data_IF_607055872513
#
_entry.id   IF_607055872513
#
_cell.length_a   1.000
_cell.length_b   1.000
_cell.length_c   1.000
_cell.angle_alpha   90.00
_cell.angle_beta   90.00
_cell.angle_gamma   90.00
#
_symmetry.space_group_name_H-M   'P 1'
#
loop_
_entity.id
_entity.type
_entity.pdbx_description
1 polymer ?
#
# COMPACT_ATOMS: atom_id res chain seq x y z
N UNK A 1 10.09 1.09 -28.79
CA UNK A 1 11.28 1.09 -28.81
C UNK A 1 11.68 0.43 -28.35
N UNK A 2 12.76 -0.80 -28.41
CA UNK A 2 13.44 -1.22 -27.20
C UNK A 2 14.07 -0.55 -26.73
N UNK A 3 14.52 -0.57 -25.52
CA UNK A 3 15.20 -0.08 -24.63
C UNK A 3 16.42 -0.96 -24.79
N UNK A 4 17.87 -0.61 -25.52
CA UNK A 4 19.18 -0.93 -25.01
C UNK A 4 19.41 -1.28 -23.88
N UNK A 5 20.05 -2.75 -23.61
CA UNK A 5 20.46 -3.32 -22.88
C UNK A 5 21.91 -2.24 -21.63
N UNK A 6 21.95 -1.34 -22.13
CA UNK A 6 22.80 -0.98 -21.15
C UNK A 6 22.02 0.53 -20.22
N UNK A 7 21.04 0.73 -20.81
CA UNK A 7 20.33 1.98 -20.08
C UNK A 7 19.72 1.00 -18.65
N UNK A 8 19.68 0.05 -18.74
CA UNK A 8 19.09 -0.86 -17.31
C UNK A 8 20.13 -1.39 -16.13
N UNK A 9 21.67 -0.74 -16.65
CA UNK A 9 22.46 -1.54 -14.84
C UNK A 9 22.60 -0.33 -14.41
N UNK A 10 22.21 1.20 -15.11
CA UNK A 10 22.77 2.10 -13.57
C UNK A 10 21.33 2.02 -12.89
N UNK A 11 19.95 1.47 -13.01
CA UNK A 11 19.09 1.32 -12.64
C UNK A 11 19.12 0.52 -11.62
N UNK A 12 19.47 -0.71 -11.97
CA UNK A 12 19.81 -1.94 -11.39
C UNK A 12 20.87 -1.64 -10.18
N UNK A 13 21.69 -1.05 -10.32
CA UNK A 13 23.16 -0.19 -9.71
C UNK A 13 22.25 0.75 -8.38
N UNK A 14 21.48 0.97 -8.96
CA UNK A 14 21.12 2.51 -7.50
C UNK A 14 19.65 1.65 -6.66
N UNK A 15 18.95 0.93 -7.35
CA UNK A 15 17.93 0.05 -6.27
C UNK A 15 18.41 -0.50 -5.50
N UNK A 16 19.52 -1.20 -6.23
CA UNK A 16 20.21 -2.23 -5.70
C UNK A 16 21.30 -2.07 -4.78
N UNK A 17 21.81 -0.84 -4.47
CA UNK A 17 22.89 -0.09 -3.58
C UNK A 17 21.75 0.34 -2.45
N UNK A 18 21.05 0.61 -2.84
CA UNK A 18 19.38 1.39 -1.67
C UNK A 18 19.10 -0.23 -0.96
N UNK A 19 19.21 -0.99 -1.98
CA UNK A 19 18.76 -2.39 -1.01
C UNK A 19 20.20 -3.48 -0.15
N UNK A 20 21.45 -2.80 -1.04
CA UNK A 20 22.58 -3.25 -0.14
C UNK A 20 22.86 -2.69 0.94
N UNK A 21 22.66 -1.75 1.10
CA UNK A 21 23.01 -0.83 2.28
C UNK A 21 22.03 -0.78 3.76
N UNK A 22 23.16 -1.19 4.87
CA UNK A 22 22.42 -1.32 6.31
C UNK A 22 21.63 -2.79 6.14
N UNK A 23 21.23 -3.32 7.34
CA UNK A 23 20.71 -5.05 7.38
C UNK A 23 19.44 -4.78 6.71
N UNK A 24 19.37 -6.08 6.41
CA UNK A 24 18.13 -6.58 5.60
C UNK A 24 16.61 -6.65 6.71
N UNK A 25 15.50 -6.92 6.82
CA UNK A 25 14.66 -7.16 7.19
C UNK A 25 13.98 -8.67 7.38
N UNK A 26 13.75 -9.45 8.28
CA UNK A 26 12.58 -10.23 8.40
C UNK A 26 11.46 -10.01 9.21
N UNK A 27 10.14 -10.08 8.69
CA UNK A 27 8.70 -9.45 9.55
C UNK A 27 8.49 -11.19 9.79
N UNK A 28 8.43 -11.58 11.05
CA UNK A 28 7.18 -12.75 11.37
C UNK A 28 6.28 -12.53 11.95
N UNK A 29 4.96 -12.52 10.64
CA UNK A 29 3.46 -12.43 11.07
C UNK A 29 3.12 -13.43 12.35
N UNK A 30 2.51 -13.26 13.23
CA UNK A 30 1.78 -13.66 14.66
C UNK A 30 0.41 -14.14 14.94
N UNK A 31 -0.71 -14.71 15.35
CA UNK A 31 -1.27 -14.53 15.58
C UNK A 31 -2.33 -15.49 14.87
N UNK A 32 -4.16 -15.62 14.90
CA UNK A 32 -4.85 -16.63 15.04
C UNK A 32 -5.10 -16.52 13.68
N UNK A 33 -5.85 -17.69 12.75
CA UNK A 33 -6.35 -17.57 11.58
C UNK A 33 -7.19 -16.97 11.83
N UNK A 34 -7.52 -15.94 10.43
CA UNK A 34 -8.24 -14.98 10.07
C UNK A 34 -8.62 -13.41 10.94
N UNK A 35 -7.14 -13.32 11.39
CA UNK A 35 -7.35 -11.92 12.04
C UNK A 35 -6.52 -11.21 11.68
N UNK A 36 -6.33 -11.31 10.11
CA UNK A 36 -6.06 -10.42 9.33
C UNK A 36 -4.11 -10.04 8.75
N UNK A 37 -3.86 -10.91 9.23
CA UNK A 37 -2.19 -11.12 9.32
C UNK A 37 -2.26 -11.23 7.76
N UNK A 38 -2.37 -11.57 6.62
CA UNK A 38 -2.04 -11.56 4.95
C UNK A 38 -2.73 -10.36 4.69
N UNK A 39 -3.90 -9.67 5.23
CA UNK A 39 -3.83 -8.42 4.84
C UNK A 39 -2.84 -7.08 5.27
N UNK A 40 -2.28 -7.01 6.24
CA UNK A 40 -1.55 -6.31 7.04
C UNK A 40 0.07 -6.68 6.04
N UNK A 41 0.66 -8.30 6.21
CA UNK A 41 1.92 -8.13 4.97
C UNK A 41 1.61 -7.89 3.47
N UNK A 42 0.22 -8.20 2.93
CA UNK A 42 0.13 -7.01 1.19
C UNK A 42 0.19 -5.82 1.76
N UNK A 43 -0.38 -5.20 2.78
CA UNK A 43 -0.37 -4.29 2.66
C UNK A 43 1.17 -3.34 2.91
N UNK A 44 2.01 -3.78 3.77
CA UNK A 44 3.11 -3.65 4.09
C UNK A 44 3.91 -3.85 2.89
N UNK A 45 4.05 -4.97 2.06
CA UNK A 45 4.85 -5.17 0.88
C UNK A 45 4.26 -3.77 0.27
N UNK A 46 3.09 -3.63 -0.31
CA UNK A 46 2.93 -2.51 -1.16
C UNK A 46 3.71 -1.37 -0.56
N UNK A 47 3.51 -0.91 0.32
CA UNK A 47 4.12 0.40 1.05
C UNK A 47 6.04 0.24 1.10
N UNK A 48 6.37 -1.10 1.24
CA UNK A 48 7.83 -0.84 1.34
C UNK A 48 8.08 -0.95 0.00
N UNK A 49 7.28 -1.54 -1.10
CA UNK A 49 7.60 -1.54 -2.32
C UNK A 49 7.82 -0.43 -3.45
N UNK A 50 6.89 0.33 -3.03
CA UNK A 50 6.66 1.79 -3.46
C UNK A 50 7.77 2.65 -2.97
N UNK A 51 8.07 2.63 -2.00
CA UNK A 51 9.37 3.57 -1.10
C UNK A 51 10.56 2.59 -1.94
N UNK A 52 11.05 2.04 -2.32
CA UNK A 52 11.74 1.16 -3.34
C UNK A 52 12.58 0.23 -2.76
N UNK A 53 11.34 -0.53 -1.61
CA UNK A 53 12.88 -1.56 -1.23
C UNK A 53 11.97 -3.12 -1.49
N UNK A 54 13.11 -3.61 -2.12
CA UNK A 54 12.68 -4.75 -2.18
C UNK A 54 11.99 -6.04 -1.36
N UNK A 55 10.57 -5.82 -1.47
CA UNK A 55 10.13 -6.75 -0.56
C UNK A 55 9.05 -8.23 -1.24
N UNK A 56 9.38 -9.05 -0.63
CA UNK A 56 8.62 -10.17 -0.52
C UNK A 56 7.56 -11.19 0.52
N UNK A 57 6.63 -11.64 0.16
CA UNK A 57 5.79 -12.26 1.53
C UNK A 57 6.31 -13.85 1.22
N UNK A 58 6.71 -14.55 2.07
CA UNK A 58 6.79 -16.12 2.11
C UNK A 58 5.52 -16.45 2.48
N UNK A 59 4.65 -17.17 2.24
CA UNK A 59 3.35 -17.70 2.56
C UNK A 59 3.85 -19.11 3.15
N UNK A 60 3.58 -19.71 4.29
CA UNK A 60 4.18 -20.81 4.39
C UNK A 60 2.39 -21.70 4.32
N UNK A 61 0.95 -21.48 4.32
CA UNK A 61 0.38 -21.84 3.88
C UNK A 61 -0.02 -22.10 2.50
N UNK A 62 0.80 -21.40 1.79
CA UNK A 62 0.89 -21.32 0.08
C UNK A 62 2.02 -22.82 0.05
N UNK A 63 2.74 -22.89 1.00
CA UNK A 63 3.94 -24.13 0.46
C UNK A 63 3.58 -25.27 0.93
N UNK A 64 2.99 -25.20 2.38
CA UNK A 64 2.02 -26.02 3.03
C UNK A 64 1.23 -27.18 1.83
N UNK A 65 0.45 -26.47 1.21
CA UNK A 65 -0.77 -27.09 -0.26
C UNK A 65 0.14 -27.69 -1.32
N UNK A 66 1.19 -26.77 -1.83
CA UNK A 66 2.24 -27.60 -2.31
C UNK A 66 2.99 -28.82 -2.33
N UNK A 67 3.50 -28.96 -0.80
CA UNK A 67 4.05 -29.91 -0.24
C UNK A 67 3.52 -31.32 0.04
N UNK A 68 2.65 -30.58 0.34
CA UNK A 68 1.20 -32.45 0.54
C UNK A 68 -0.07 -32.02 0.10
N UNK A 69 0.13 -31.83 -1.47
CA UNK A 69 -1.00 -31.54 -2.49
C UNK A 69 -1.93 -32.85 -2.54
N UNK A 70 -1.79 -33.89 -1.93
CA UNK A 70 -2.27 -35.21 -1.90
C UNK A 70 -3.50 -35.27 -0.29
N UNK A 71 -3.05 -34.84 0.41
CA UNK A 71 -3.99 -34.73 1.53
C UNK A 71 -5.07 -33.34 1.68
N UNK A 72 -6.03 -33.85 2.04
CA UNK A 72 -7.07 -33.17 2.67
C UNK A 72 -6.71 -32.08 4.35
N UNK A 73 -6.25 -30.76 4.13
CA UNK A 73 -6.13 -30.39 5.39
C UNK A 73 -7.23 -29.75 6.03
N UNK A 74 -7.79 -30.51 6.57
CA UNK A 74 -9.50 -30.32 7.43
C UNK A 74 -8.81 -30.31 9.21
N UNK A 75 -9.48 -29.96 10.15
CA UNK A 75 -9.09 -29.12 11.26
C UNK A 75 -8.62 -29.93 11.89
N UNK A 76 -8.33 -31.24 11.66
CA UNK A 76 -7.77 -32.12 12.46
C UNK A 76 -5.78 -32.00 12.11
N UNK A 77 -5.95 -31.68 10.83
CA UNK A 77 -4.56 -31.20 10.46
C UNK A 77 -4.03 -30.39 11.02
N UNK A 78 -4.81 -29.60 11.99
CA UNK A 78 -4.18 -28.14 12.98
C UNK A 78 -4.75 -28.86 14.49
N UNK A 79 -4.88 -29.66 14.75
CA UNK A 79 -5.09 -30.58 16.30
C UNK A 79 -3.16 -30.51 16.91
N UNK A 80 -3.21 -29.66 18.05
CA UNK A 80 -2.03 -29.45 18.43
C UNK A 80 -2.06 -31.35 19.06
N UNK A 81 -2.04 -31.96 19.36
CA UNK A 81 -2.10 -33.62 19.70
C UNK A 81 -1.89 -34.17 18.28
N UNK A 82 -2.08 -33.90 17.60
CA UNK A 82 -1.36 -34.48 15.97
C UNK A 82 0.22 -34.42 15.67
N UNK A 83 1.00 -35.23 16.55
CA UNK A 83 2.32 -34.77 16.45
C UNK A 83 2.92 -35.02 14.79
N UNK A 84 2.56 -35.82 14.28
CA UNK A 84 2.80 -35.80 12.94
C UNK A 84 2.37 -34.74 12.15
N UNK A 85 1.12 -34.16 12.05
CA UNK A 85 0.84 -32.87 11.69
C UNK A 85 1.52 -31.80 11.68
N UNK A 86 1.89 -31.54 12.87
CA UNK A 86 2.83 -30.79 13.80
C UNK A 86 4.04 -30.84 13.67
N UNK A 87 4.88 -31.84 13.38
CA UNK A 87 6.17 -31.72 12.29
C UNK A 87 5.89 -31.30 11.29
N UNK A 88 5.17 -31.80 10.45
CA UNK A 88 5.35 -31.43 9.32
C UNK A 88 4.68 -29.46 9.02
N UNK A 89 4.15 -29.41 9.76
CA UNK A 89 4.00 -27.83 9.90
C UNK A 89 5.35 -27.04 10.56
N UNK A 90 5.88 -27.49 11.42
CA UNK A 90 7.30 -27.05 11.30
C UNK A 90 8.13 -27.36 10.76
N UNK A 91 8.38 -28.17 9.78
CA UNK A 91 9.16 -28.79 8.50
C UNK A 91 8.96 -27.46 7.57
N UNK A 92 8.02 -27.21 7.33
CA UNK A 92 7.60 -26.28 6.21
C UNK A 92 7.80 -25.03 6.75
N UNK A 93 7.39 -24.69 7.81
CA UNK A 93 7.72 -23.11 8.17
C UNK A 93 9.50 -23.11 8.43
N UNK A 94 10.01 -23.62 8.44
CA UNK A 94 11.52 -23.68 8.58
C UNK A 94 11.91 -23.62 7.19
N UNK A 95 11.87 -24.53 6.11
CA UNK A 95 12.32 -24.69 4.89
C UNK A 95 11.60 -23.26 4.24
N UNK A 96 10.84 -22.52 4.63
CA UNK A 96 10.06 -21.52 4.49
C UNK A 96 10.89 -20.52 4.64
N UNK A 97 11.65 -20.43 6.12
CA UNK A 97 12.78 -19.45 6.35
C UNK A 97 13.90 -19.44 5.32
N UNK A 98 14.42 -20.65 5.09
CA UNK A 98 15.68 -21.22 4.51
C UNK A 98 15.26 -20.27 2.66
N UNK A 99 14.13 -20.55 2.36
CA UNK A 99 13.79 -19.84 1.16
C UNK A 99 13.69 -18.15 0.66
N UNK A 100 13.56 -17.75 2.28
CA UNK A 100 13.55 -16.67 2.49
C UNK A 100 14.89 -15.93 2.92
N UNK A 101 15.05 -16.42 3.57
CA UNK A 101 17.02 -16.16 3.50
C UNK A 101 18.06 -15.86 2.43
N UNK A 102 18.15 -17.19 1.76
CA UNK A 102 18.07 -17.42 0.64
C UNK A 102 18.15 -16.22 -0.56
N UNK A 103 16.37 -15.77 -0.89
CA UNK A 103 16.35 -14.62 -1.73
C UNK A 103 16.62 -13.07 -0.91
N UNK A 104 16.74 -13.24 0.43
CA UNK A 104 17.01 -11.67 0.89
C UNK A 104 19.11 -11.87 0.48
N UNK A 105 19.63 -13.01 0.62
CA UNK A 105 21.25 -13.09 0.32
C UNK A 105 21.62 -12.69 -1.53
N UNK A 106 19.90 -13.18 -2.19
CA UNK A 106 20.08 -12.89 -3.40
C UNK A 106 19.62 -11.23 -3.95
N UNK A 107 19.79 -10.72 -2.84
CA UNK A 107 19.13 -8.95 -3.15
C UNK A 107 17.78 -8.74 -2.97
N UNK A 108 17.36 -9.37 -1.75
CA UNK A 108 15.99 -8.88 -1.39
C UNK A 108 16.42 -7.88 -0.18
N UNK A 109 15.69 -6.75 0.05
CA UNK A 109 15.53 -5.94 1.51
C UNK A 109 14.86 -6.45 2.93
N UNK A 110 13.56 -6.40 2.24
CA UNK A 110 12.51 -6.95 3.42
C UNK A 110 11.96 -8.25 2.73
N UNK A 111 11.76 -8.87 3.89
CA UNK A 111 11.15 -10.61 3.76
C UNK A 111 10.35 -10.90 4.89
N UNK A 112 8.91 -11.31 4.42
CA UNK A 112 7.59 -11.52 5.58
C UNK A 112 7.27 -12.40 5.25
N UNK A 113 7.82 -12.94 6.99
CA UNK A 113 7.18 -14.76 6.13
C UNK A 113 5.75 -14.60 7.59
N UNK A 114 4.57 -15.38 6.41
CA UNK A 114 3.66 -15.01 6.78
C UNK A 114 3.02 -16.23 7.18
N UNK A 115 2.65 -16.49 8.68
CA UNK A 115 2.15 -17.99 9.01
C UNK A 115 1.55 -17.21 10.56
N UNK A 116 1.13 -18.24 11.49
CA UNK A 116 0.29 -18.40 12.71
C UNK A 116 1.51 -18.25 13.15
N UNK A 117 2.73 -18.61 13.69
CA UNK A 117 3.77 -18.34 14.50
C UNK A 117 3.27 -18.47 16.17
N UNK A 118 2.34 -18.91 16.26
CA UNK A 118 1.34 -19.13 17.41
C UNK A 118 1.92 -19.85 18.45
N UNK A 119 2.90 -20.68 18.57
CA UNK A 119 3.80 -21.20 20.06
C UNK A 119 5.25 -20.20 20.00
N UNK A 120 5.62 -20.02 21.65
CA UNK A 120 7.03 -19.85 21.50
C UNK A 120 8.07 -20.69 20.93
N UNK A 121 8.06 -21.59 20.80
CA UNK A 121 8.39 -23.20 20.62
C UNK A 121 9.44 -22.80 19.14
N UNK A 122 8.05 -22.38 18.07
CA UNK A 122 8.25 -21.84 17.05
C UNK A 122 8.94 -21.04 16.99
N UNK A 123 8.72 -19.60 17.36
CA UNK A 123 9.54 -18.47 17.24
C UNK A 123 10.45 -18.63 17.85
N UNK A 124 10.82 -19.06 19.19
CA UNK A 124 12.54 -19.45 19.08
C UNK A 124 13.27 -20.13 18.06
N UNK A 125 12.83 -21.13 17.48
CA UNK A 125 13.37 -22.25 16.53
C UNK A 125 13.98 -20.54 15.32
N UNK A 126 12.59 -20.25 15.01
CA UNK A 126 12.70 -19.29 14.07
C UNK A 126 13.93 -17.97 14.42
N UNK A 127 14.03 -17.26 15.72
CA UNK A 127 14.87 -16.48 16.06
C UNK A 127 16.12 -16.82 16.03
N UNK A 128 16.30 -18.56 16.59
CA UNK A 128 17.32 -19.42 16.95
C UNK A 128 18.20 -19.08 14.85
N UNK A 129 17.74 -19.44 14.14
CA UNK A 129 18.06 -19.62 13.14
C UNK A 129 18.20 -18.30 12.09
N UNK A 130 17.55 -17.46 12.17
CA UNK A 130 18.09 -15.97 11.70
C UNK A 130 18.52 -15.49 11.89
N UNK A 131 19.57 -15.57 13.66
CA UNK A 131 20.24 -15.25 14.39
C UNK A 131 21.71 -15.40 14.14
N UNK A 132 21.83 -16.37 13.05
CA UNK A 132 23.09 -17.07 12.59
C UNK A 132 23.35 -15.66 11.51
N UNK A 133 22.69 -15.28 11.02
CA UNK A 133 22.86 -14.31 9.66
C UNK A 133 23.12 -13.08 10.39
N UNK A 134 24.24 -12.39 10.08
CA UNK A 134 24.85 -11.36 10.73
C UNK A 134 24.29 -10.34 10.15
N UNK A 135 24.02 -9.93 9.05
CA UNK A 135 23.26 -8.83 8.57
C UNK A 135 21.78 -8.81 8.18
N UNK A 136 21.01 -9.34 9.09
CA UNK A 136 19.72 -9.81 8.78
C UNK A 136 18.93 -9.58 10.43
N UNK A 137 18.40 -8.17 10.38
CA UNK A 137 17.08 -7.73 11.42
C UNK A 137 16.44 -8.36 11.52
N UNK A 138 15.62 -8.65 12.57
CA UNK A 138 14.48 -9.30 12.60
C UNK A 138 13.62 -8.26 13.43
N UNK A 139 12.05 -8.81 13.28
CA UNK A 139 10.80 -8.27 14.51
C UNK A 139 9.99 -9.31 14.28
N UNK A 140 9.13 -8.99 14.88
CA UNK A 140 8.00 -10.22 15.04
C UNK A 140 6.54 -9.21 14.91
N UNK A 141 5.46 -9.32 14.47
CA UNK A 141 3.84 -8.68 14.24
C UNK A 141 2.82 -9.47 14.34
N UNK A 142 2.23 -9.00 15.81
CA UNK A 142 1.71 -9.71 16.18
C UNK A 142 0.13 -9.06 15.50
N UNK A 143 -0.96 -9.76 14.71
CA UNK A 143 -2.35 -9.05 14.24
C UNK A 143 -2.86 -10.04 15.51
N UNK A 144 -3.85 -8.98 16.20
CA UNK A 144 -5.27 -8.96 17.00
C UNK A 144 -6.29 -8.64 16.41
N UNK A 145 -7.40 -9.52 16.72
CA UNK A 145 -8.72 -9.03 15.99
C UNK A 145 -9.71 -9.75 16.90
N UNK A 146 -10.13 -8.83 17.86
CA UNK A 146 -11.52 -8.80 18.59
C UNK A 146 -12.93 -8.47 18.37
N UNK A 147 -12.93 -7.77 17.13
CA UNK A 147 -14.75 -7.59 16.84
C UNK A 147 -15.17 -8.42 15.90
N UNK A 148 -15.69 -8.57 16.86
CA UNK A 148 -17.02 -9.60 15.79
C UNK A 148 -17.48 -9.53 14.36
N UNK A 149 -17.35 -8.54 13.38
CA UNK A 149 -18.24 -7.84 12.92
C UNK A 149 -16.64 -8.11 11.55
N UNK A 150 -15.38 -7.50 12.06
CA UNK A 150 -13.93 -7.65 11.30
C UNK A 150 -14.16 -9.17 11.37
N UNK A 151 -14.05 -10.12 11.96
CA UNK A 151 -13.92 -11.72 12.24
C UNK A 151 -14.43 -12.43 10.80
N UNK A 152 -16.01 -12.19 11.16
CA UNK A 152 -17.40 -12.77 11.04
C UNK A 152 -16.51 -12.72 8.57
N UNK A 153 -16.64 -11.55 8.75
CA UNK A 153 -16.25 -11.01 7.07
C UNK A 153 -14.83 -11.67 6.47
N UNK A 154 -13.83 -11.88 7.26
CA UNK A 154 -12.41 -12.10 7.41
C UNK A 154 -12.71 -14.32 7.46
N UNK A 155 -13.76 -14.68 8.18
CA UNK A 155 -14.17 -16.16 7.74
C UNK A 155 -14.71 -16.19 6.54
N UNK A 156 -15.58 -15.55 6.10
CA UNK A 156 -16.41 -15.45 4.89
C UNK A 156 -15.72 -15.27 3.85
N UNK A 157 -14.60 -14.71 3.89
CA UNK A 157 -13.50 -14.59 2.47
C UNK A 157 -12.74 -15.39 2.54
N UNK A 158 -12.16 -15.87 3.85
CA UNK A 158 -10.95 -16.83 3.92
C UNK A 158 -12.13 -18.47 2.98
N UNK A 159 -13.28 -18.56 3.09
CA UNK A 159 -13.97 -19.61 2.39
C UNK A 159 -13.66 -20.28 1.05
N UNK A 160 -13.58 -18.62 0.16
CA UNK A 160 -13.31 -18.39 -0.94
C UNK A 160 -11.38 -18.94 -1.35
N UNK A 161 -10.65 -19.51 -0.32
CA UNK A 161 -9.16 -20.23 -0.24
C UNK A 161 -9.26 -21.33 -0.94
N UNK A 162 -8.32 -22.04 -1.12
CA UNK A 162 -8.04 -23.54 -1.81
C UNK A 162 -8.76 -24.45 -0.85
N UNK A 163 -8.56 -24.08 -0.05
CA UNK A 163 -8.87 -25.16 0.91
C UNK A 163 -10.20 -25.11 1.54
N UNK A 164 -10.98 -24.31 0.72
CA UNK A 164 -12.48 -24.65 1.35
C UNK A 164 -13.40 -24.48 -0.29
N UNK A 165 -12.77 -23.73 -1.33
CA UNK A 165 -13.36 -23.54 -2.76
C UNK A 165 -14.36 -24.62 -3.05
N UNK A 166 -14.65 -25.73 -2.65
CA UNK A 166 -14.92 -27.13 -3.53
C UNK A 166 -15.78 -27.59 -2.25
N UNK A 167 -16.09 -26.85 -1.04
CA UNK A 167 -16.56 -27.94 0.46
C UNK A 167 -17.69 -26.80 0.12
N UNK A 168 -19.34 -27.59 1.28
CA UNK A 168 -20.01 -26.44 1.27
C UNK A 168 -20.16 -25.77 1.91
N UNK A 169 -20.56 -24.82 1.82
CA UNK A 169 -20.24 -23.45 3.18
C UNK A 169 -20.35 -24.02 4.34
N UNK A 170 -21.42 -24.41 4.83
CA UNK A 170 -21.85 -24.60 6.39
C UNK A 170 -20.54 -25.94 6.85
N UNK A 171 -20.66 -26.53 6.47
CA UNK A 171 -19.53 -27.06 6.32
C UNK A 171 -18.11 -26.87 6.74
N UNK A 172 -17.93 -25.71 6.03
CA UNK A 172 -16.23 -25.15 5.57
C UNK A 172 -16.21 -24.35 6.41
N UNK A 173 -17.71 -23.41 7.29
CA UNK A 173 -17.61 -22.74 8.17
C UNK A 173 -17.36 -23.46 9.84
N UNK A 174 -17.85 -24.78 9.37
CA UNK A 174 -17.31 -25.39 10.93
C UNK A 174 -16.27 -25.66 11.01
N UNK A 175 -15.71 -26.18 9.65
CA UNK A 175 -14.38 -26.78 9.94
C UNK A 175 -12.87 -25.67 10.21
N UNK A 176 -13.33 -24.49 9.71
CA UNK A 176 -12.75 -23.31 9.39
C UNK A 176 -12.82 -23.36 11.33
N UNK A 177 -14.13 -22.87 11.88
CA UNK A 177 -13.93 -22.71 13.57
C UNK A 177 -12.95 -23.83 14.37
N UNK A 178 -13.05 -24.92 13.99
CA UNK A 178 -13.07 -26.02 14.87
C UNK A 178 -11.12 -25.97 14.56
N UNK A 179 -10.66 -25.49 13.06
CA UNK A 179 -9.44 -25.39 13.22
C UNK A 179 -8.95 -24.16 13.92
N UNK A 180 -9.44 -22.85 13.94
CA UNK A 180 -9.33 -21.76 14.91
C UNK A 180 -9.16 -22.31 16.30
N UNK A 181 -10.00 -22.82 16.76
CA UNK A 181 -10.38 -23.58 18.05
C UNK A 181 -8.64 -24.57 18.81
N UNK A 182 -8.58 -24.99 17.55
CA UNK A 182 -7.06 -25.86 18.02
C UNK A 182 -5.80 -25.16 17.93
N UNK A 183 -6.46 -24.09 16.77
CA UNK A 183 -4.76 -23.24 17.39
C UNK A 183 -5.02 -22.31 18.27
N UNK A 184 -6.22 -21.79 18.93
CA UNK A 184 -6.32 -21.25 20.32
C UNK A 184 -5.85 -22.08 21.21
N UNK A 185 -6.06 -23.46 21.30
CA UNK A 185 -5.18 -24.05 22.51
C UNK A 185 -4.10 -24.07 22.78
N UNK A 186 -3.32 -23.59 21.65
CA UNK A 186 -1.87 -23.86 21.47
C UNK A 186 -1.05 -22.34 21.13
N UNK A 187 -2.48 -21.23 21.34
CA UNK A 187 -1.57 -19.87 21.11
C UNK A 187 -0.81 -19.19 22.28
N UNK A 188 -0.12 -19.02 22.58
CA UNK A 188 1.25 -18.33 22.78
C UNK A 188 1.15 -16.59 22.75
N UNK A 189 0.57 -15.58 22.78
CA UNK A 189 0.70 -14.38 22.54
C UNK A 189 2.05 -13.86 22.91
N UNK A 190 2.80 -12.43 21.91
CA UNK A 190 3.87 -12.02 22.31
C UNK A 190 4.10 -11.33 23.81
N UNK A 191 5.28 -11.36 24.50
CA UNK A 191 5.13 -10.53 25.43
C UNK A 191 6.13 -10.47 26.35
N UNK A 192 6.08 -10.87 27.53
CA UNK A 192 7.59 -11.12 28.82
C UNK A 192 8.61 -11.74 28.07
N UNK A 193 8.28 -13.32 27.15
CA UNK A 193 9.45 -13.66 27.02
C UNK A 193 10.29 -13.00 25.73
N UNK A 194 9.41 -12.37 24.89
CA UNK A 194 10.24 -11.79 23.43
C UNK A 194 10.93 -10.45 24.15
N UNK A 195 10.69 -9.86 25.69
CA UNK A 195 10.93 -8.38 25.90
C UNK A 195 12.55 -9.10 27.04
N UNK A 196 12.24 -10.15 27.23
CA UNK A 196 13.29 -10.69 28.34
C UNK A 196 14.72 -10.60 27.24
N UNK A 197 14.47 -11.39 25.77
CA UNK A 197 15.20 -11.94 24.97
C UNK A 197 15.47 -10.66 23.98
N UNK A 198 15.13 -9.50 24.48
CA UNK A 198 15.44 -7.99 23.99
C UNK A 198 14.64 -7.79 22.15
N UNK A 199 13.62 -8.85 21.85
CA UNK A 199 13.38 -9.16 20.63
C UNK A 199 12.17 -8.23 20.28
N UNK A 200 12.84 -7.37 18.94
CA UNK A 200 11.63 -6.48 18.54
C UNK A 200 10.67 -7.01 18.20
N UNK A 201 9.39 -6.15 18.28
CA UNK A 201 8.06 -6.54 18.21
C UNK A 201 6.64 -5.64 17.78
N UNK A 202 5.50 -5.90 17.08
CA UNK A 202 4.40 -4.70 17.18
C UNK A 202 3.33 -5.55 17.04
N UNK A 203 2.20 -5.33 18.28
CA UNK A 203 1.00 -5.61 18.20
C UNK A 203 -0.04 -4.84 17.63
N UNK A 204 -0.87 -5.25 16.65
CA UNK A 204 -1.98 -4.51 15.91
C UNK A 204 -3.25 -4.82 16.44
N UNK A 205 -4.13 -4.20 16.87
CA UNK A 205 -5.46 -4.44 17.48
C UNK A 205 -6.44 -3.75 16.53
N UNK A 206 -7.26 -4.62 15.89
CA UNK A 206 -8.47 -4.27 15.26
C UNK A 206 -8.19 -3.23 14.16
N UNK A 207 -6.91 -4.35 13.27
CA UNK A 207 -6.62 -3.17 12.14
C UNK A 207 -6.33 -1.81 12.17
N UNK A 208 -5.65 -1.85 13.02
CA UNK A 208 -4.76 -0.10 13.38
C UNK A 208 -5.39 0.21 14.27
N UNK A 209 -6.68 0.22 15.04
CA UNK A 209 -7.57 0.78 16.21
C UNK A 209 -6.55 1.25 17.40
N UNK A 210 -5.69 0.30 17.34
CA UNK A 210 -4.09 0.38 18.71
C UNK A 210 -3.26 -0.81 18.05
N UNK A 211 -1.71 -0.34 18.29
CA UNK A 211 -0.46 -0.52 17.76
C UNK A 211 0.20 -0.49 19.94
N UNK A 212 0.71 -1.53 20.04
CA UNK A 212 1.80 -1.31 20.80
C UNK A 212 3.09 -2.09 20.35
N UNK A 213 4.37 -0.75 20.27
CA UNK A 213 5.67 -1.37 19.77
C UNK A 213 6.09 -1.73 20.90
N UNK A 214 7.13 -2.59 20.36
CA UNK A 214 8.73 -2.59 21.59
C UNK A 214 9.82 -2.89 21.19
N UNK A 215 10.65 -2.35 21.86
CA UNK A 215 12.17 -2.76 21.10
C UNK A 215 12.84 -2.41 19.63
N UNK A 216 11.67 -1.17 19.10
CA UNK A 216 11.82 -1.11 17.36
C UNK A 216 13.23 -0.29 16.88
N UNK A 217 13.88 -0.55 16.17
CA UNK A 217 15.83 -0.20 15.82
C UNK A 217 15.78 -0.25 14.35
N UNK A 218 15.90 0.87 14.01
CA UNK A 218 16.13 1.35 12.82
C UNK A 218 15.32 1.53 11.84
N UNK A 219 15.55 2.15 10.61
CA UNK A 219 14.88 2.72 9.78
C UNK A 219 13.82 1.85 9.36
N UNK A 220 13.78 0.59 8.48
CA UNK A 220 12.90 -0.23 8.44
C UNK A 220 11.92 -0.66 9.43
N UNK A 221 12.28 -0.78 10.42
CA UNK A 221 11.25 -1.26 11.52
C UNK A 221 9.98 -0.18 11.68
N UNK A 222 11.53 1.03 11.90
CA UNK A 222 10.12 2.21 12.29
C UNK A 222 9.69 2.77 11.21
N UNK A 223 9.97 2.61 10.34
CA UNK A 223 8.99 2.62 8.58
C UNK A 223 7.29 1.94 8.93
N UNK A 224 7.76 0.63 9.26
CA UNK A 224 6.80 -0.35 9.64
C UNK A 224 5.88 -0.25 10.21
N UNK A 225 6.09 0.28 11.86
CA UNK A 225 5.96 0.48 13.13
C UNK A 225 4.67 1.88 12.94
N UNK A 226 5.22 2.66 11.85
CA UNK A 226 4.53 4.24 11.74
C UNK A 226 3.30 4.13 10.74
N UNK A 227 3.81 3.13 9.87
CA UNK A 227 2.93 2.65 8.44
C UNK A 227 1.10 2.15 9.29
N UNK A 228 1.68 0.90 10.00
CA UNK A 228 0.60 0.22 10.82
C UNK A 228 0.34 1.09 11.96
N UNK A 229 0.66 1.83 12.33
CA UNK A 229 -0.10 2.67 13.61
C UNK A 229 -1.11 3.85 12.69
N UNK A 230 -0.93 3.78 11.51
CA UNK A 230 -1.69 4.96 10.75
C UNK A 230 -3.14 4.05 9.97
N UNK A 231 -2.78 2.86 9.74
CA UNK A 231 -3.58 2.17 9.11
C UNK A 231 -5.39 1.69 9.49
N UNK A 232 -6.25 2.24 8.71
CA UNK A 232 -7.49 1.90 8.78
C UNK A 232 -8.36 1.52 7.69
N UNK A 233 -8.79 0.37 8.47
CA UNK A 233 -10.07 -0.35 7.37
C UNK A 233 -11.14 0.43 7.47
N UNK A 234 -11.58 0.99 6.43
CA UNK A 234 -12.60 1.91 6.16
C UNK A 234 -13.37 1.96 4.74
N UNK A 235 -14.78 1.99 4.12
CA UNK A 235 -14.61 1.72 2.97
C UNK A 235 -15.27 3.31 2.41
N UNK A 236 -14.15 3.83 1.67
CA UNK A 236 -14.18 4.91 1.26
C UNK A 236 -13.46 5.27 -0.19
N UNK A 237 -13.76 6.11 -0.97
CA UNK A 237 -13.31 6.38 -2.24
C UNK A 237 -12.36 7.75 -2.24
N UNK A 238 -11.11 7.37 -2.95
CA UNK A 238 -10.07 8.34 -3.68
C UNK A 238 -10.16 8.69 -4.97
N UNK A 239 -10.80 9.76 -4.98
CA UNK A 239 -10.86 10.36 -6.01
C UNK A 239 -9.53 11.34 -6.53
N UNK A 240 -8.78 10.84 -7.38
CA UNK A 240 -7.55 11.23 -8.22
C UNK A 240 -7.33 12.14 -9.34
N UNK A 241 -7.36 13.14 -9.76
CA UNK A 241 -7.30 14.17 -10.94
C UNK A 241 -6.40 14.98 -10.77
N UNK A 242 -6.19 15.37 -12.25
CA UNK A 242 -4.97 16.33 -12.70
C UNK A 242 -5.80 17.71 -12.20
N UNK A 243 -4.68 19.04 -12.15
CA UNK A 243 -5.42 20.14 -12.69
C UNK A 243 -6.56 20.80 -13.66
N UNK A 244 -6.97 21.44 -13.94
CA UNK A 244 -7.42 21.58 -15.20
C UNK A 244 -6.08 22.22 -16.26
N UNK A 245 -6.31 22.45 -17.27
CA UNK A 245 -5.39 22.95 -18.18
C UNK A 245 -4.88 23.76 -17.84
N UNK A 246 -3.28 24.07 -17.66
CA UNK A 246 -2.58 25.14 -17.83
C UNK A 246 -2.14 25.96 -18.86
N UNK A 247 -1.81 27.13 -18.96
CA UNK A 247 -1.41 28.06 -20.08
C UNK A 247 -0.05 27.10 -20.82
N UNK A 248 0.79 26.58 -19.65
CA UNK A 248 2.01 25.50 -20.25
C UNK A 248 1.95 24.46 -20.49
N UNK A 249 0.75 23.92 -20.32
CA UNK A 249 0.17 22.77 -20.67
C UNK A 249 0.17 22.98 -22.42
N UNK A 250 -0.49 24.28 -22.69
CA UNK A 250 -0.81 24.68 -24.16
C UNK A 250 0.40 24.55 -24.80
N UNK A 251 1.55 25.80 -24.29
CA UNK A 251 2.84 25.80 -24.50
C UNK A 251 3.90 24.87 -24.55
N UNK A 252 3.54 23.64 -24.43
CA UNK A 252 4.09 22.54 -24.19
C UNK A 252 4.98 22.62 -23.07
N UNK A 253 5.08 23.66 -21.99
CA UNK A 253 6.43 24.04 -20.72
C UNK A 253 6.18 22.76 -19.97
N UNK A 254 7.25 23.08 -19.15
CA UNK A 254 7.16 22.08 -17.80
C UNK A 254 6.76 22.67 -16.30
N UNK A 255 7.28 22.39 -15.54
CA UNK A 255 7.37 23.32 -14.07
C UNK A 255 6.24 24.44 -13.86
N UNK A 256 6.65 25.50 -13.67
CA UNK A 256 6.00 26.89 -13.18
C UNK A 256 4.92 26.69 -12.02
N UNK A 257 4.45 27.67 -12.48
CA UNK A 257 3.01 28.20 -11.74
C UNK A 257 2.55 28.79 -12.69
N UNK A 258 1.89 28.52 -13.81
CA UNK A 258 1.51 29.09 -15.09
C UNK A 258 -0.57 29.00 -14.13
N UNK A 259 -1.51 29.99 -14.98
CA UNK A 259 -2.70 29.59 -14.61
C UNK A 259 -3.82 28.71 -15.23
N UNK A 260 -4.76 28.70 -15.25
CA UNK A 260 -5.81 27.89 -15.99
C UNK A 260 -6.20 28.62 -16.86
N UNK A 261 -6.06 27.75 -18.29
CA UNK A 261 -6.25 28.11 -20.06
C UNK A 261 -8.31 28.27 -19.79
N UNK A 262 -8.77 28.78 -20.61
CA UNK A 262 -10.23 28.82 -21.11
C UNK A 262 -11.01 27.31 -20.65
N UNK A 263 -10.19 26.13 -21.11
CA UNK A 263 -10.56 24.77 -21.04
C UNK A 263 -10.19 24.19 -19.62
N UNK A 264 -9.17 24.37 -19.04
CA UNK A 264 -8.92 24.03 -17.76
C UNK A 264 -9.96 24.48 -16.71
N UNK A 265 -10.60 26.06 -16.99
CA UNK A 265 -11.55 26.33 -16.36
C UNK A 265 -12.84 25.67 -16.44
N UNK A 266 -13.60 25.57 -17.37
CA UNK A 266 -14.27 24.41 -18.24
C UNK A 266 -14.59 23.22 -17.38
N UNK A 267 -13.38 22.85 -17.48
CA UNK A 267 -12.70 21.40 -16.97
C UNK A 267 -13.21 21.44 -14.89
N UNK A 268 -12.76 22.74 -15.00
CA UNK A 268 -12.98 22.86 -13.32
C UNK A 268 -14.37 23.01 -12.32
N UNK A 269 -15.15 23.37 -13.03
CA UNK A 269 -16.77 23.73 -13.04
C UNK A 269 -17.05 22.38 -13.41
N UNK A 270 -16.41 21.52 -14.26
CA UNK A 270 -17.09 20.16 -14.69
C UNK A 270 -16.87 18.95 -13.38
N UNK A 271 -15.45 19.40 -12.84
CA UNK A 271 -14.90 18.91 -11.56
C UNK A 271 -16.09 18.90 -10.37
N UNK A 272 -16.29 20.27 -10.07
CA UNK A 272 -16.97 20.77 -9.09
C UNK A 272 -18.93 19.85 -9.24
N UNK A 273 -19.14 20.16 -10.27
CA UNK A 273 -20.82 19.49 -10.28
C UNK A 273 -20.96 17.82 -10.14
N UNK A 274 -19.58 17.03 -10.56
CA UNK A 274 -19.16 16.02 -10.25
C UNK A 274 -19.47 15.53 -9.00
N UNK A 275 -18.43 16.22 -8.16
CA UNK A 275 -18.23 15.90 -6.77
C UNK A 275 -19.73 16.55 -5.92
N UNK A 276 -20.20 17.30 -6.70
CA UNK A 276 -21.68 17.66 -5.80
C UNK A 276 -22.83 16.63 -6.68
N UNK A 277 -22.53 16.14 -7.39
CA UNK A 277 -23.64 14.92 -7.78
C UNK A 277 -23.44 13.72 -6.83
N UNK A 278 -22.47 13.35 -6.53
CA UNK A 278 -21.65 11.93 -5.84
C UNK A 278 -21.52 12.22 -4.56
N UNK A 279 -21.88 13.80 -3.83
CA UNK A 279 -21.27 14.20 -2.35
C UNK A 279 -22.33 14.99 -2.41
N UNK A 280 -23.56 15.27 -2.30
CA UNK A 280 -24.43 16.34 -2.37
C UNK A 280 -24.17 16.83 -1.00
N UNK A 281 -24.08 18.40 -0.73
CA UNK A 281 -24.07 18.79 0.38
C UNK A 281 -25.73 18.85 0.91
N UNK A 282 -25.68 17.83 2.49
CA UNK A 282 -27.30 18.82 2.93
C UNK A 282 -27.60 19.96 3.46
N UNK A 283 -28.46 20.43 2.92
CA UNK A 283 -29.25 21.50 3.42
C UNK A 283 -28.93 21.57 5.02
N UNK A 284 -28.37 23.39 5.19
CA UNK A 284 -28.02 23.86 6.66
C UNK A 284 -28.88 23.74 7.23
N UNK A 285 -30.05 23.33 7.23
CA UNK A 285 -31.37 23.18 8.15
C UNK A 285 -31.37 21.88 8.80
N UNK A 286 -30.45 20.76 8.44
CA UNK A 286 -30.93 19.52 8.71
C UNK A 286 -30.25 19.17 10.32
N UNK A 287 -31.12 19.36 10.88
CA UNK A 287 -30.20 19.17 12.48
C UNK A 287 -29.88 17.87 12.59
N UNK A 288 -28.56 17.51 12.95
CA UNK A 288 -27.56 16.26 12.85
C UNK A 288 -27.81 15.36 14.23
N UNK A 289 -29.33 14.57 14.04
CA UNK A 289 -29.39 13.72 14.86
C UNK A 289 -28.57 13.14 15.16
N UNK A 290 -28.12 12.99 16.40
CA UNK A 290 -26.94 12.34 17.16
C UNK A 290 -27.41 10.72 17.07
N UNK A 291 -28.41 10.36 16.73
CA UNK A 291 -28.80 9.00 16.32
C UNK A 291 -27.63 8.12 15.57
N UNK A 292 -27.56 8.71 14.66
CA UNK A 292 -26.41 7.78 13.71
C UNK A 292 -25.33 7.45 13.65
N UNK A 293 -24.95 7.57 14.64
CA UNK A 293 -23.27 7.17 14.44
C UNK A 293 -22.93 5.58 14.69
N UNK A 294 -24.05 4.82 14.26
CA UNK A 294 -24.02 3.46 14.36
C UNK A 294 -22.97 2.83 13.40
N UNK A 295 -22.31 1.83 13.57
CA UNK A 295 -21.19 1.80 12.72
C UNK A 295 -22.08 0.89 11.69
N UNK A 296 -22.12 1.05 10.34
CA UNK A 296 -22.10 0.06 9.24
C UNK A 296 -23.18 0.71 8.37
N UNK A 297 -22.70 1.62 7.42
CA UNK A 297 -23.75 1.55 6.23
C UNK A 297 -23.21 2.97 5.49
N UNK A 298 -22.99 3.26 4.02
CA UNK A 298 -22.53 3.61 3.51
C UNK A 298 -22.71 5.48 3.77
N UNK A 299 -21.01 5.72 3.41
CA UNK A 299 -20.91 6.94 4.00
C UNK A 299 -21.59 8.14 3.65
N UNK A 300 -22.67 9.09 4.25
CA UNK A 300 -23.25 10.68 4.11
C UNK A 300 -21.83 11.13 4.86
N UNK A 301 -20.52 10.79 4.69
CA UNK A 301 -19.32 11.40 5.11
C UNK A 301 -18.90 12.88 4.69
N UNK A 302 -18.76 13.99 4.70
CA UNK A 302 -17.96 15.69 3.79
C UNK A 302 -17.18 14.80 3.15
N UNK A 303 -16.91 15.11 1.82
CA UNK A 303 -15.75 14.93 0.78
C UNK A 303 -14.98 15.74 1.02
N UNK A 304 -13.70 15.84 1.58
CA UNK A 304 -12.68 16.34 2.13
C UNK A 304 -11.65 16.45 0.36
N UNK A 305 -11.37 17.61 0.26
CA UNK A 305 -10.69 18.33 -0.84
C UNK A 305 -9.37 18.68 -0.84
N UNK A 306 -8.28 17.88 -1.50
CA UNK A 306 -6.92 18.21 -1.38
C UNK A 306 -6.17 18.69 -2.88
N UNK A 307 -5.80 20.02 -2.41
CA UNK A 307 -4.77 20.36 -3.52
C UNK A 307 -3.79 20.69 -2.93
N UNK A 308 -2.46 20.52 -4.15
CA UNK A 308 -1.37 21.01 -4.44
C UNK A 308 -1.44 23.12 -3.91
N UNK A 309 0.05 23.06 -3.09
CA UNK A 309 0.09 24.88 -3.48
C UNK A 309 -0.10 25.99 -4.87
N UNK A 310 0.51 25.19 -6.02
CA UNK A 310 0.59 25.68 -7.24
C UNK A 310 -0.89 26.26 -7.54
N UNK A 311 -0.99 27.52 -8.11
CA UNK A 311 -2.03 28.27 -8.82
C UNK A 311 -2.81 27.31 -9.49
N UNK A 312 -2.34 26.67 -10.04
CA UNK A 312 -3.48 25.76 -11.95
C UNK A 312 -4.53 24.76 -10.42
N UNK A 313 -3.74 24.47 -9.78
CA UNK A 313 -4.77 23.28 -9.22
C UNK A 313 -5.55 24.23 -7.34
N UNK A 314 -5.25 24.60 -7.55
CA UNK A 314 -6.47 26.38 -6.46
C UNK A 314 -7.38 26.64 -7.49
N UNK A 315 -6.69 27.44 -8.91
CA UNK A 315 -7.76 27.48 -9.24
C UNK A 315 -8.50 26.61 -10.04
N UNK A 316 -8.78 25.58 -9.99
CA UNK A 316 -9.56 24.23 -9.90
C UNK A 316 -10.08 23.93 -9.02
N UNK A 317 -9.51 23.77 -8.19
CA UNK A 317 -10.68 24.12 -6.57
C UNK A 317 -11.52 24.89 -6.57
N UNK A 318 -11.52 26.55 -7.05
CA UNK A 318 -12.11 27.98 -6.70
C UNK A 318 -13.55 27.53 -7.01
N UNK A 319 -14.33 26.38 -8.20
CA UNK A 319 -15.21 26.23 -8.41
C UNK A 319 -16.26 25.49 -7.34
N UNK A 320 -15.33 25.12 -6.43
CA UNK A 320 -16.30 24.59 -5.52
C UNK A 320 -16.76 24.94 -4.23
N UNK A 321 -17.99 24.59 -3.56
CA UNK A 321 -19.03 25.41 -2.78
C UNK A 321 -18.01 25.56 -1.78
N UNK A 322 -18.39 26.70 -1.38
CA UNK A 322 -16.99 27.17 0.18
C UNK A 322 -17.73 26.08 1.50
N UNK A 323 -18.49 25.47 1.44
CA UNK A 323 -18.86 24.13 2.31
C UNK A 323 -17.98 22.88 2.06
N UNK A 324 -17.01 23.18 0.84
CA UNK A 324 -15.92 21.63 0.82
C UNK A 324 -14.52 22.36 1.44
N UNK A 325 -14.32 21.88 2.32
CA UNK A 325 -12.99 21.90 3.35
C UNK A 325 -11.93 21.55 2.39
N UNK A 326 -11.08 22.57 1.81
CA UNK A 326 -10.27 22.55 0.82
C UNK A 326 -9.06 22.55 1.69
N UNK A 327 -8.57 21.63 1.85
CA UNK A 327 -6.69 21.18 2.35
C UNK A 327 -5.78 21.57 1.44
N UNK A 328 -4.87 22.39 1.05
CA UNK A 328 -3.58 22.76 0.46
C UNK A 328 -2.26 22.69 1.25
N UNK A 329 -1.93 21.10 0.45
CA UNK A 329 -0.22 20.67 0.87
C UNK A 329 0.56 20.79 0.30
N UNK A 330 1.37 21.10 0.39
CA UNK A 330 3.41 21.40 -0.31
C UNK A 330 3.36 20.03 -0.98
N UNK A 331 3.42 18.98 -0.37
CA UNK A 331 3.60 17.76 -0.63
C UNK A 331 3.00 17.09 -2.41
N UNK A 332 2.12 17.80 -2.33
CA UNK A 332 1.01 17.27 -4.08
C UNK A 332 1.58 17.99 -5.22
N UNK A 333 2.39 19.00 -4.59
CA UNK A 333 3.01 19.70 -5.29
C UNK A 333 4.14 19.01 -6.58
N UNK A 334 3.54 19.22 -8.15
CA UNK A 334 4.67 18.99 -9.22
C UNK A 334 5.81 18.79 -8.47
N UNK A 335 6.35 17.93 -9.78
CA UNK A 335 8.02 17.06 -9.50
C UNK A 335 8.72 18.97 -9.69
N UNK A 336 9.72 19.10 -8.82
CA UNK A 336 10.21 20.14 -9.32
C UNK A 336 11.27 19.97 -10.48
N UNK A 337 11.22 21.02 -11.35
CA UNK A 337 11.77 20.62 -12.42
C UNK A 337 13.73 21.69 -12.29
N UNK A 338 13.63 22.74 -11.51
CA UNK A 338 14.80 22.90 -11.23
C UNK A 338 15.05 24.70 -11.98
N UNK A 339 16.22 24.09 -12.89
CA UNK A 339 16.66 25.24 -13.69
C UNK A 339 15.72 25.35 -15.11
N UNK A 340 15.32 23.61 -15.06
CA UNK A 340 14.29 23.84 -16.25
C UNK A 340 12.99 23.96 -16.46
N UNK A 341 12.63 24.85 -15.36
CA UNK A 341 10.94 25.64 -14.81
C UNK A 341 10.74 26.80 -15.87
N UNK A 342 9.82 25.92 -16.95
CA UNK A 342 9.38 27.83 -18.15
C UNK A 342 9.89 26.88 -18.85
N UNK A 343 10.64 25.89 -19.54
CA UNK A 343 11.39 25.34 -20.85
C UNK A 343 10.33 23.90 -21.04
N UNK A 344 10.52 24.22 -22.71
CA UNK A 344 9.74 23.14 -23.08
C UNK A 344 11.33 21.49 -23.19
N UNK A 345 10.24 20.70 -23.67
CA UNK A 345 11.40 19.50 -23.48
C UNK A 345 12.54 19.60 -24.96
N UNK A 346 12.34 20.50 -25.90
CA UNK A 346 13.33 21.02 -27.07
C UNK A 346 13.99 22.04 -26.77
N UNK A 347 14.09 22.82 -25.57
CA UNK A 347 14.66 23.84 -24.69
C UNK A 347 15.71 23.08 -23.75
N UNK A 348 15.34 22.07 -23.05
CA UNK A 348 15.92 21.57 -22.08
C UNK A 348 16.92 20.32 -23.07
N UNK A 349 16.54 19.81 -23.99
CA UNK A 349 17.64 18.93 -24.76
C UNK A 349 18.44 19.76 -25.30
N UNK A 350 18.21 21.20 -26.20
CA UNK A 350 19.38 21.88 -26.58
C UNK A 350 20.25 22.63 -25.44
N UNK A 351 19.83 22.87 -23.98
CA UNK A 351 20.19 23.53 -22.92
C UNK A 351 21.24 22.40 -22.31
N UNK A 352 20.85 21.72 -21.94
CA UNK A 352 20.79 20.29 -20.76
C UNK A 352 20.86 18.88 -21.29
N UNK A 353 22.02 18.78 -23.03
CA UNK A 353 21.62 17.39 -23.38
C UNK A 353 21.75 15.91 -22.06
N UNK A 354 23.12 16.17 -21.49
CA UNK A 354 23.46 15.23 -20.60
C UNK A 354 22.53 14.76 -19.89
N UNK A 355 22.01 15.57 -18.77
CA UNK A 355 20.66 15.29 -18.22
C UNK A 355 19.23 15.18 -18.66
N UNK A 356 19.55 15.48 -19.54
CA UNK A 356 18.22 15.39 -20.58
C UNK A 356 17.91 13.63 -20.94
N UNK A 357 19.60 13.81 -21.68
CA UNK A 357 19.89 11.81 -21.99
C UNK A 357 19.40 11.11 -20.79
N UNK A 358 20.46 11.25 -19.62
CA UNK A 358 20.00 10.41 -18.34
C UNK A 358 18.94 10.22 -17.80
N UNK A 359 17.64 11.51 -18.33
CA UNK A 359 16.57 11.50 -17.29
C UNK A 359 15.81 10.71 -18.35
N UNK A 360 16.01 10.79 -19.63
CA UNK A 360 15.47 10.16 -20.81
C UNK A 360 14.99 8.26 -20.87
N UNK A 361 16.65 8.00 -20.13
CA UNK A 361 17.20 6.59 -19.78
C UNK A 361 16.76 6.38 -18.93
N UNK A 362 16.17 6.75 -17.81
CA UNK A 362 15.70 6.54 -16.57
C UNK A 362 14.95 7.72 -15.58
N UNK A 363 13.49 7.57 -15.89
CA UNK A 363 13.06 8.78 -15.27
C UNK A 363 12.81 8.76 -13.80
N UNK A 364 13.16 7.08 -12.97
CA UNK A 364 13.03 7.33 -11.86
C UNK A 364 13.97 7.99 -10.91
N UNK A 365 15.34 7.51 -11.26
CA UNK A 365 16.35 8.72 -10.59
C UNK A 365 17.01 9.67 -11.41
N UNK A 366 16.62 9.87 -12.26
CA UNK A 366 17.18 10.96 -13.48
C UNK A 366 16.86 12.18 -12.97
N UNK A 367 17.31 13.27 -12.76
CA UNK A 367 16.80 14.79 -12.00
C UNK A 367 16.88 15.56 -12.98
N UNK A 368 16.23 16.41 -13.08
CA UNK A 368 16.36 17.71 -13.58
C UNK A 368 17.62 18.55 -12.80
N UNK A 369 18.96 19.43 -13.49
CA UNK A 369 19.47 20.35 -12.85
C UNK A 369 18.92 21.26 -11.92
N UNK A 370 19.35 21.06 -10.90
CA UNK A 370 18.82 21.25 -8.99
C UNK A 370 17.18 21.29 -9.00
N UNK A 371 16.83 19.80 -9.65
CA UNK A 371 15.65 19.59 -9.44
C UNK A 371 15.52 18.51 -8.63
N UNK A 372 14.00 17.86 -8.25
CA UNK A 372 13.82 16.45 -8.07
C UNK A 372 13.64 15.50 -9.68
N UNK A 373 13.92 14.35 -9.05
CA UNK A 373 13.19 13.25 -9.45
C UNK A 373 11.94 12.45 -9.23
N UNK A 374 11.44 11.33 -9.40
CA UNK A 374 10.51 10.23 -8.68
C UNK A 374 10.44 9.41 -7.53
N UNK A 375 12.20 8.99 -7.33
CA UNK A 375 12.27 8.77 -5.81
C UNK A 375 12.12 9.71 -5.03
N UNK A 376 12.25 11.21 -5.18
CA UNK A 376 12.46 12.25 -4.29
C UNK A 376 10.82 12.64 -3.74
N UNK A 377 9.87 12.75 -4.80
CA UNK A 377 8.88 12.99 -4.92
C UNK A 377 7.61 11.51 -3.87
N UNK A 378 8.26 10.17 -4.22
CA UNK A 378 7.61 9.26 -3.68
C UNK A 378 8.67 9.65 -2.18
N UNK A 379 9.31 10.09 -1.72
CA UNK A 379 10.07 10.34 -0.30
C UNK A 379 8.89 11.35 0.66
N UNK A 380 8.59 12.27 -0.07
CA UNK A 380 7.83 13.81 0.23
C UNK A 380 6.79 13.15 0.23
N UNK A 381 6.02 12.15 -0.97
CA UNK A 381 4.63 12.02 -0.73
C UNK A 381 4.20 10.92 0.17
N UNK A 382 5.03 10.41 1.26
CA UNK A 382 4.80 9.03 2.32
C UNK A 382 3.93 9.56 3.46
N UNK A 383 4.05 10.81 3.88
CA UNK A 383 2.95 11.44 4.61
C UNK A 383 1.90 11.31 4.17
N UNK A 384 1.56 11.79 2.72
CA UNK A 384 0.16 11.96 2.01
C UNK A 384 -0.39 10.66 2.01
N UNK A 385 0.54 9.39 1.96
CA UNK A 385 0.10 7.69 1.33
C UNK A 385 -0.21 7.31 3.13
N UNK A 386 0.64 7.85 4.16
CA UNK A 386 -0.35 7.52 5.15
C UNK A 386 -0.96 7.99 5.85
N UNK A 387 -1.52 9.49 5.20
CA UNK A 387 -2.74 10.03 5.58
C UNK A 387 -4.00 9.69 5.01
N UNK A 388 -4.03 9.22 3.29
CA UNK A 388 -4.45 8.22 2.70
C UNK A 388 -5.04 6.66 3.62
N UNK A 389 -4.12 6.57 4.37
CA UNK A 389 -4.23 4.74 4.97
C UNK A 389 -5.27 4.94 5.82
N UNK A 390 -5.33 6.25 6.50
CA UNK A 390 -5.67 6.99 7.74
C UNK A 390 -7.77 7.09 7.51
N UNK A 391 -7.43 7.84 6.29
CA UNK A 391 -8.83 8.40 5.71
C UNK A 391 -9.75 7.35 6.64
N UNK A 392 -11.24 7.63 7.01
CA UNK A 392 -11.78 6.80 6.85
C UNK A 392 -13.46 7.65 5.77
N UNK A 393 -12.76 9.00 5.14
CA UNK A 393 -14.12 9.51 4.65
C UNK A 393 -13.53 9.49 3.03
N UNK A 394 -14.44 10.37 1.79
CA UNK A 394 -13.85 10.12 0.70
C UNK A 394 -12.99 11.16 0.63
N UNK A 395 -12.16 11.17 -0.35
CA UNK A 395 -11.11 12.69 -0.29
C UNK A 395 -10.99 12.65 -2.26
N UNK A 396 -11.31 14.00 -2.41
CA UNK A 396 -10.83 14.43 -4.00
C UNK A 396 -9.36 15.26 -3.56
N UNK A 397 -8.18 14.50 -4.71
CA UNK A 397 -7.24 15.39 -4.72
C UNK A 397 -7.11 15.68 -5.95
N UNK A 398 -6.81 16.81 -6.41
CA UNK A 398 -6.46 17.86 -7.34
C UNK A 398 -4.82 17.70 -7.31
N UNK A 399 -4.26 17.32 -8.59
CA UNK A 399 -2.76 17.65 -8.27
C UNK A 399 -2.07 17.39 -9.78
N UNK A 400 -1.05 16.68 -9.97
CA UNK A 400 -0.37 17.22 -11.12
C UNK A 400 0.18 15.46 -11.22
N UNK A 401 0.73 15.45 -12.79
CA UNK A 401 0.91 14.27 -13.41
C UNK A 401 2.15 13.23 -12.73
N UNK A 402 3.22 13.97 -12.25
CA UNK A 402 3.95 12.99 -11.36
C UNK A 402 3.54 12.43 -10.26
N UNK A 403 3.20 13.33 -9.47
CA UNK A 403 2.24 12.98 -8.53
C UNK A 403 1.21 11.88 -8.23
N UNK A 404 0.52 11.74 -9.58
CA UNK A 404 -0.69 10.97 -10.21
C UNK A 404 -0.49 9.91 -9.81
N UNK A 405 0.95 9.68 -11.33
CA UNK A 405 1.58 8.08 -11.39
C UNK A 405 1.61 7.74 -10.55
N UNK A 406 2.76 8.77 -9.11
CA UNK A 406 3.15 8.20 -7.76
C UNK A 406 2.09 7.67 -6.96
N UNK A 407 1.39 7.81 -6.93
CA UNK A 407 -0.08 7.62 -6.06
C UNK A 407 -1.15 6.44 -6.65
N UNK A 408 -0.84 6.36 -7.87
CA UNK A 408 -1.69 5.37 -8.56
C UNK A 408 -0.88 3.98 -8.63
N UNK A 409 0.61 3.96 -8.35
CA UNK A 409 1.62 3.03 -8.34
C UNK A 409 1.19 2.40 -6.85
N UNK A 410 1.21 3.62 -6.04
CA UNK A 410 1.30 2.78 -4.45
C UNK A 410 0.03 2.18 -4.39
N UNK A 411 -1.37 2.59 -5.06
CA UNK A 411 -2.51 1.68 -4.98
C UNK A 411 -2.70 0.36 -5.61
N UNK A 412 -1.75 0.65 -6.78
CA UNK A 412 -2.21 -0.83 -7.71
C UNK A 412 -0.80 -1.49 -7.51
N UNK A 413 0.17 -1.36 -6.58
CA UNK A 413 0.95 -1.89 -6.73
C UNK A 413 2.43 -1.97 -7.70
N UNK A 414 1.58 -1.34 -9.21
CA UNK A 414 2.76 -1.36 -10.13
C UNK A 414 4.54 -0.97 -9.59
N UNK A 415 4.87 -1.93 -10.68
CA UNK A 415 6.43 -1.20 -10.67
C UNK A 415 6.75 0.15 -10.95
N UNK A 416 7.98 0.00 -10.38
CA UNK A 416 8.26 1.69 -9.87
C UNK A 416 9.23 2.37 -11.32
N UNK A 417 9.41 1.65 -12.24
CA UNK A 417 9.77 1.60 -13.89
C UNK A 417 8.71 2.20 -14.55
N UNK A 418 7.63 1.03 -14.82
CA UNK A 418 6.31 1.01 -15.00
C UNK A 418 5.37 1.91 -14.50
N UNK A 419 5.27 3.09 -13.63
CA UNK A 419 4.74 3.82 -13.03
C UNK A 419 5.55 5.16 -13.59
N UNK A 420 6.91 5.59 -14.01
CA UNK A 420 7.10 6.68 -15.05
C UNK A 420 6.65 6.56 -16.42
N UNK A 421 6.16 5.76 -16.86
CA UNK A 421 5.47 5.70 -18.21
C UNK A 421 3.89 5.41 -17.90
N UNK A 422 3.31 5.30 -17.11
CA UNK A 422 1.99 5.61 -16.97
C UNK A 422 1.37 6.96 -17.45
N UNK A 423 0.41 6.65 -18.36
CA UNK A 423 -0.35 7.69 -19.10
C UNK A 423 -1.59 8.47 -18.13
N UNK A 424 -1.52 9.11 -17.91
CA UNK A 424 -2.20 10.10 -16.43
C UNK A 424 -2.94 11.33 -17.55
N UNK A 425 -3.92 11.35 -18.49
CA UNK A 425 -4.48 12.45 -19.72
C UNK A 425 -5.35 13.40 -18.55
N UNK A 426 -5.12 14.53 -18.95
CA UNK A 426 -5.72 15.82 -18.33
C UNK A 426 -7.24 15.69 -18.42
N UNK A 427 -8.21 16.03 -17.37
CA UNK A 427 -9.29 16.30 -17.62
C UNK A 427 -10.16 14.46 -17.35
N UNK A 428 -9.60 13.97 -16.69
CA UNK A 428 -9.64 11.99 -16.58
C UNK A 428 -9.86 12.99 -15.39
N UNK A 429 -10.55 12.04 -14.38
CA UNK A 429 -11.01 11.46 -12.64
C UNK A 429 -11.17 10.04 -12.79
N UNK A 430 -9.72 9.63 -11.76
CA UNK A 430 -9.59 8.34 -11.13
C UNK A 430 -10.39 7.58 -9.66
N UNK A 431 -10.89 6.75 -10.46
CA UNK A 431 -12.19 6.42 -8.40
C UNK A 431 -11.12 5.69 -8.06
N UNK A 432 -10.43 5.60 -7.20
CA UNK A 432 -10.04 4.10 -6.45
C UNK A 432 -10.57 4.10 -4.81
N UNK A 433 -11.08 2.55 -5.12
CA UNK A 433 -11.93 2.04 -3.92
C UNK A 433 -11.24 0.80 -3.25
N UNK A 434 -9.95 1.58 -2.09
CA UNK A 434 -9.32 0.54 -1.38
C UNK A 434 -10.14 -0.53 -1.00
N UNK A 435 -9.53 -1.82 -1.56
CA UNK A 435 -10.34 -3.05 -0.51
C UNK A 435 -9.15 -3.90 0.05
N UNK A 436 -9.54 -5.06 0.61
CA UNK A 436 -8.65 -5.44 1.40
C UNK A 436 -7.35 -6.42 1.18
N UNK A 437 -7.87 -6.82 -0.85
CA UNK A 437 -6.90 -7.18 -1.32
C UNK A 437 -6.55 -6.72 -2.52
N UNK A 438 -7.02 -5.40 -2.50
CA UNK A 438 -6.02 -4.66 -3.35
C UNK A 438 -6.58 -3.25 -3.83
N UNK A 439 -7.16 -3.07 -4.84
CA UNK A 439 -7.73 -1.89 -5.31
C UNK A 439 -8.92 -2.28 -6.52
N UNK A 440 -10.47 -1.39 -6.61
CA UNK A 440 -10.95 -1.06 -7.70
C UNK A 440 -10.73 -0.15 -8.35
N UNK A 441 -10.21 0.22 -9.37
CA UNK A 441 -10.08 1.34 -9.38
C UNK A 441 -11.55 1.35 -11.42
N UNK A 442 -11.93 3.38 -11.08
CA UNK A 442 -12.70 3.29 -12.01
C UNK A 442 -12.08 4.63 -12.27
N UNK A 443 -12.32 4.91 -13.84
CA UNK A 443 -12.02 5.95 -14.69
C UNK A 443 -12.91 6.96 -15.43
N UNK A 444 -13.05 8.29 -15.15
CA UNK A 444 -14.40 8.80 -16.16
C UNK A 444 -13.26 9.66 -16.91
N UNK A 445 -13.08 9.52 -18.25
CA UNK A 445 -12.75 10.92 -19.47
C UNK A 445 -14.67 11.86 -19.51
N UNK A 446 -14.31 13.01 -19.07
CA UNK A 446 -15.53 13.71 -19.95
C UNK A 446 -16.57 13.24 -19.62
N UNK A 447 -16.91 12.56 -18.67
CA UNK A 447 -18.49 12.16 -18.48
C UNK A 447 -18.93 10.62 -18.60
N UNK A 448 -17.67 9.34 -19.00
CA UNK A 448 -18.31 8.16 -18.55
C UNK A 448 -16.93 7.31 -17.85
N UNK A 449 -17.50 6.55 -17.29
CA UNK A 449 -17.05 5.71 -16.28
C UNK A 449 -16.66 4.41 -16.89
N UNK A 450 -15.23 3.98 -16.82
CA UNK A 450 -14.59 2.97 -17.06
C UNK A 450 -14.48 2.43 -16.03
N UNK A 451 -14.70 1.21 -15.65
CA UNK A 451 -14.18 0.33 -14.53
C UNK A 451 -12.98 -1.12 -15.13
N UNK A 452 -11.73 -0.84 -14.60
CA UNK A 452 -11.13 -1.43 -14.60
C UNK A 452 -10.42 -2.54 -13.42
N UNK A 453 -10.92 -3.72 -13.40
CA UNK A 453 -10.44 -4.72 -12.30
C UNK A 453 -8.80 -5.14 -12.50
N UNK A 454 -8.53 -4.71 -11.61
CA UNK A 454 -6.74 -5.13 -11.55
C UNK A 454 -6.80 -7.12 -11.75
N UNK A 455 -6.09 -7.55 -12.87
CA UNK A 455 -5.80 -9.14 -12.66
C UNK A 455 -5.60 -9.66 -11.18
N UNK A 456 -6.56 -10.60 -10.65
CA UNK A 456 -6.69 -11.54 -9.60
C UNK A 456 -5.14 -12.15 -9.45
N UNK A 457 -4.41 -11.69 -8.21
CA UNK A 457 -3.26 -12.39 -7.84
C UNK A 457 -3.67 -13.55 -7.25
N UNK A 458 -3.43 -14.68 -8.23
CA UNK A 458 -3.42 -16.23 -7.55
C UNK A 458 -2.50 -16.68 -7.16
#
# INVERSE_FOLDING_TARGET
>A
MALTRHDSSFYTDYLERRNEIGPKLVIFMVGLPARGKSYISHKLRRFLSWMGFRTKIFNVGNRRRVADAATTHDATFFDPNNARARELREQVALDTLEELISWLKSGGKVAIHDATNSTRVRREALIHRVSQEPNISFMFMESICTDPIILETNIRMKLNSPDYRNMDPETAIADFKARTNNYEKAYEPLGDVEEKLDVSYVKVFNVGKKSIAYNVRGYLMSQCVFFLGNMHIADRVIYLTRHGESEYNREGKIGGDPPLTDQGRKFAAALARFAQERHPIAPACAEKSKADATFGGGGGGQLQLWTSKLRRTVETAHFFDEQYEVTTMRFLNEIYSGLCEGMTYDDIKKVYPEEYRTRQANKLIGRYPGGENYMDVIERLRPVVVELERLSTDVLIITHNVVMRTLLAYFTGMDLLEMTLLDVPLHTVYCLKPKPYGVEIAYQRGVVVICITPPSEH
#
